data_IF_218804542613
#
_entry.id   IF_218804542613
#
_cell.length_a   1.000
_cell.length_b   1.000
_cell.length_c   1.000
_cell.angle_alpha   90.00
_cell.angle_beta   90.00
_cell.angle_gamma   90.00
#
_symmetry.space_group_name_H-M   'P 1'
#
loop_
_entity.id
_entity.type
_entity.pdbx_description
1 polymer ?
#
# COMPACT_ATOMS: atom_id res chain seq x y z
N UNK A 1 18.13 22.05 0.79
CA UNK A 1 17.09 20.96 0.48
C UNK A 1 15.48 21.40 0.56
N UNK A 2 14.95 21.53 -1.02
CA UNK A 2 13.93 22.29 -1.63
C UNK A 2 13.11 21.00 -0.96
N UNK A 3 11.83 22.20 -0.70
CA UNK A 3 10.45 20.98 -0.01
C UNK A 3 9.99 20.23 -1.28
N UNK A 4 9.82 20.74 -2.60
CA UNK A 4 9.40 19.63 -3.45
C UNK A 4 10.72 18.25 -3.70
N UNK A 5 12.12 18.54 -2.87
CA UNK A 5 12.80 17.56 -3.48
C UNK A 5 12.37 16.31 -1.88
N UNK A 6 11.92 16.99 -1.25
CA UNK A 6 11.21 16.39 0.24
C UNK A 6 10.31 15.29 0.11
N UNK A 7 9.25 16.06 -0.76
CA UNK A 7 8.17 15.70 -1.19
C UNK A 7 8.35 14.26 -2.01
N UNK A 8 9.19 14.61 -3.35
CA UNK A 8 9.44 13.71 -4.25
C UNK A 8 9.60 12.30 -3.34
N UNK A 9 10.96 13.03 -2.59
CA UNK A 9 11.51 11.48 -1.97
C UNK A 9 10.97 10.56 -1.55
N UNK A 10 9.65 11.12 -0.47
CA UNK A 10 8.89 10.10 -0.02
C UNK A 10 7.32 9.88 -0.67
N UNK A 11 7.30 10.28 -1.70
CA UNK A 11 6.25 9.58 -2.31
C UNK A 11 6.97 8.79 -2.87
N UNK A 12 7.78 9.00 -3.29
CA UNK A 12 8.90 7.96 -4.58
C UNK A 12 8.84 6.40 -3.70
N UNK A 13 9.56 6.58 -2.79
CA UNK A 13 10.01 5.38 -1.60
C UNK A 13 8.36 4.75 -1.16
N UNK A 14 7.02 5.46 -0.67
CA UNK A 14 6.22 5.30 -0.07
C UNK A 14 5.61 4.02 -1.65
N UNK A 15 4.94 4.83 -2.96
CA UNK A 15 4.88 4.52 -4.14
C UNK A 15 5.60 2.94 -4.21
N UNK A 16 7.15 2.95 -4.12
CA UNK A 16 7.90 1.87 -4.55
C UNK A 16 7.74 0.79 -3.20
N UNK A 17 7.79 1.09 -2.16
CA UNK A 17 7.15 -0.20 -0.79
C UNK A 17 5.92 -1.04 -1.34
N UNK A 18 4.90 0.08 -1.47
CA UNK A 18 3.49 -0.40 -2.11
C UNK A 18 3.84 -1.32 -2.54
N UNK A 19 3.98 -0.84 -4.02
CA UNK A 19 3.98 -1.76 -5.51
C UNK A 19 4.72 -3.03 -5.22
N UNK A 20 6.22 -2.46 -4.74
CA UNK A 20 6.79 -3.94 -4.05
C UNK A 20 6.13 -5.41 -3.49
N UNK A 21 4.89 -5.00 -1.98
CA UNK A 21 4.17 -5.72 -1.31
C UNK A 21 3.19 -6.03 -2.37
N UNK A 22 1.99 -5.06 -3.39
CA UNK A 22 1.42 -5.85 -4.41
C UNK A 22 2.44 -6.36 -5.54
N UNK A 23 3.14 -6.63 -5.99
CA UNK A 23 4.06 -7.11 -6.55
C UNK A 23 4.25 -8.70 -5.79
N UNK A 24 4.50 -8.82 -4.60
CA UNK A 24 4.41 -9.92 -4.12
C UNK A 24 2.72 -10.52 -3.83
N UNK A 25 2.31 -10.26 -4.12
CA UNK A 25 1.13 -10.34 -3.37
C UNK A 25 0.01 -9.73 -1.84
N UNK A 26 0.65 -9.01 -1.48
CA UNK A 26 0.08 -8.48 -0.57
C UNK A 26 -0.66 -7.27 -1.13
N UNK A 27 -2.04 -7.32 -0.69
CA UNK A 27 -2.81 -6.44 -1.42
C UNK A 27 -3.79 -5.64 -0.11
N UNK A 28 -4.64 -4.81 -1.02
CA UNK A 28 -5.57 -3.83 0.29
C UNK A 28 -6.57 -4.72 1.05
N UNK A 29 -6.80 -5.83 0.28
CA UNK A 29 -7.89 -6.66 1.01
C UNK A 29 -7.19 -8.09 1.69
N UNK A 30 -5.60 -8.14 2.21
CA UNK A 30 -4.82 -9.26 2.24
C UNK A 30 -3.89 -9.73 0.92
N UNK A 31 -3.73 -11.05 1.25
CA UNK A 31 -2.96 -12.07 0.14
C UNK A 31 -3.47 -12.33 -0.66
N UNK A 32 -3.48 -11.70 -1.66
CA UNK A 32 -3.95 -12.52 -3.04
C UNK A 32 -3.66 -14.25 -3.22
N UNK A 33 -5.05 -14.96 -3.19
CA UNK A 33 -4.86 -16.03 -3.43
C UNK A 33 -3.98 -16.79 -5.00
N UNK A 34 -3.20 -17.18 -4.72
CA UNK A 34 -2.31 -17.82 -5.84
C UNK A 34 -1.41 -16.94 -6.45
N UNK A 35 -0.97 -16.37 -5.28
CA UNK A 35 0.22 -15.04 -5.39
C UNK A 35 1.86 -15.71 -4.39
N UNK A 36 2.69 -15.09 -4.59
CA UNK A 36 4.02 -15.92 -3.47
C UNK A 36 3.96 -15.53 -2.39
N UNK A 37 3.38 -14.65 -1.99
CA UNK A 37 2.80 -14.47 -0.54
C UNK A 37 1.87 -15.50 0.21
N UNK A 38 0.63 -15.76 -1.04
CA UNK A 38 0.03 -17.09 -0.83
C UNK A 38 0.47 -18.75 -0.14
N UNK A 39 1.42 -18.52 -1.44
CA UNK A 39 2.58 -19.85 -1.51
C UNK A 39 2.93 -19.92 0.05
N UNK A 40 3.83 -18.78 0.23
CA UNK A 40 4.71 -18.52 2.03
C UNK A 40 3.67 -18.82 3.00
N UNK A 41 2.30 -18.31 2.79
CA UNK A 41 1.61 -18.88 4.17
C UNK A 41 1.11 -20.05 4.05
N UNK A 42 0.73 -20.70 3.06
CA UNK A 42 0.57 -22.00 2.79
C UNK A 42 1.40 -22.68 3.31
N UNK A 43 3.02 -22.62 3.05
CA UNK A 43 4.44 -23.51 3.26
C UNK A 43 4.68 -23.15 4.51
N UNK A 44 4.24 -22.09 5.32
CA UNK A 44 5.20 -21.83 6.35
C UNK A 44 4.53 -21.44 7.50
N UNK A 45 2.93 -20.57 7.57
CA UNK A 45 2.19 -20.63 8.13
C UNK A 45 1.05 -21.71 8.14
N UNK A 46 0.83 -22.30 6.85
CA UNK A 46 -0.66 -22.97 7.15
C UNK A 46 -1.93 -22.28 6.99
N UNK A 47 -2.91 -22.31 8.09
CA UNK A 47 -4.15 -22.00 7.90
C UNK A 47 -4.12 -20.37 8.92
N UNK A 48 -3.30 -20.30 9.38
CA UNK A 48 -3.17 -19.03 10.25
C UNK A 48 -2.12 -18.32 10.44
N UNK A 49 -1.60 -17.14 10.22
CA UNK A 49 -0.54 -16.14 10.09
C UNK A 49 -0.50 -15.56 11.75
N UNK A 50 0.49 -15.77 12.49
CA UNK A 50 0.79 -15.41 13.89
C UNK A 50 0.44 -13.55 13.77
N UNK A 51 0.32 -13.41 14.92
CA UNK A 51 -0.11 -11.74 14.82
C UNK A 51 1.55 -11.02 14.78
N UNK A 52 1.63 -10.46 15.07
CA UNK A 52 3.01 -9.36 14.90
C UNK A 52 4.05 -10.17 14.33
N UNK A 53 4.41 -10.94 13.44
CA UNK A 53 5.20 -11.07 12.73
C UNK A 53 5.42 -10.86 11.62
N UNK A 54 6.46 -10.51 10.91
CA UNK A 54 7.15 -9.77 9.47
C UNK A 54 6.40 -10.05 8.47
N UNK A 55 5.37 -11.56 8.68
CA UNK A 55 4.67 -11.66 7.28
C UNK A 55 3.29 -10.71 7.70
N UNK A 56 2.86 -10.89 8.91
CA UNK A 56 1.39 -10.26 9.40
C UNK A 56 1.93 -8.64 9.21
N UNK A 57 3.20 -7.73 9.35
CA UNK A 57 3.48 -6.57 9.24
C UNK A 57 3.73 -6.10 7.81
N UNK A 58 3.77 -7.25 6.69
CA UNK A 58 3.52 -7.21 5.18
C UNK A 58 2.28 -6.93 4.75
N UNK A 59 1.38 -8.05 5.50
CA UNK A 59 -0.27 -8.03 5.11
C UNK A 59 -0.71 -6.54 5.47
N UNK A 60 -0.61 -5.89 6.76
CA UNK A 60 -0.80 -4.94 7.38
C UNK A 60 -0.27 -3.99 6.11
N UNK A 61 1.06 -3.35 6.25
CA UNK A 61 1.49 -2.73 4.86
C UNK A 61 0.46 -2.68 3.83
N UNK A 62 0.74 -3.82 3.27
CA UNK A 62 -0.24 -3.93 1.88
C UNK A 62 -1.67 -3.44 2.04
N UNK A 63 -2.60 -3.99 3.07
CA UNK A 63 -3.53 -3.14 3.24
C UNK A 63 -3.80 -1.99 3.49
N UNK A 64 -2.88 -1.29 4.49
CA UNK A 64 -2.57 0.18 4.56
C UNK A 64 -2.40 0.86 3.57
N UNK A 65 -1.38 0.26 3.03
CA UNK A 65 -0.87 0.99 1.44
C UNK A 65 -2.19 0.80 0.47
N UNK A 66 -2.92 0.29 0.12
CA UNK A 66 -3.47 0.40 -1.01
C UNK A 66 -4.59 1.66 -0.33
N UNK A 67 -5.41 1.84 0.84
CA UNK A 67 -6.17 2.37 1.83
C UNK A 67 -5.54 3.66 1.12
N UNK A 68 -4.67 4.25 1.72
CA UNK A 68 -3.56 5.84 1.60
C UNK A 68 -3.94 5.91 -0.36
N UNK A 69 -3.39 5.16 -0.91
CA UNK A 69 -3.96 4.96 -2.20
C UNK A 69 -5.39 5.97 -3.14
N UNK A 70 -6.10 5.15 -2.56
CA UNK A 70 -7.28 5.36 -2.57
C UNK A 70 -7.73 6.69 -2.25
N UNK A 71 -7.65 6.89 -0.83
CA UNK A 71 -7.84 8.24 -0.12
C UNK A 71 -7.03 9.41 -0.93
N UNK A 72 -6.06 8.95 -1.45
CA UNK A 72 -5.08 10.23 -1.99
C UNK A 72 -5.33 10.75 -3.17
N UNK A 73 -5.68 9.62 -4.18
CA UNK A 73 -6.44 9.90 -5.50
C UNK A 73 -8.13 10.75 -5.30
N UNK A 74 -8.94 10.25 -3.98
CA UNK A 74 -9.97 10.61 -4.02
C UNK A 74 -9.47 12.21 -3.45
N UNK A 75 -8.98 12.44 -2.61
CA UNK A 75 -8.17 14.12 -1.91
C UNK A 75 -7.76 14.55 -2.92
N UNK A 76 -7.11 13.92 -4.18
CA UNK A 76 -6.88 14.84 -5.33
C UNK A 76 -8.23 15.46 -6.23
N UNK A 77 -9.14 14.49 -6.68
CA UNK A 77 -9.99 14.72 -7.49
C UNK A 77 -11.11 15.77 -6.79
N UNK A 78 -11.12 15.68 -5.09
CA UNK A 78 -11.68 16.30 -4.92
C UNK A 78 -11.80 17.59 -4.50
N UNK A 79 -9.85 18.18 -4.02
CA UNK A 79 -9.42 19.20 -4.50
C UNK A 79 -9.15 19.63 -5.54
N UNK A 80 -9.38 18.90 -6.96
CA UNK A 80 -9.60 19.82 -8.36
C UNK A 80 -10.53 20.22 -8.79
N UNK A 81 -11.87 19.64 -7.73
CA UNK A 81 -12.76 20.12 -8.42
C UNK A 81 -13.18 21.14 -7.88
N UNK A 82 -12.92 21.34 -6.57
CA UNK A 82 -12.98 22.79 -5.56
C UNK A 82 -12.13 23.45 -6.07
N UNK A 83 -10.71 23.43 -6.82
CA UNK A 83 -10.24 24.25 -7.55
C UNK A 83 -10.97 24.89 -8.56
N UNK A 84 -12.02 24.38 -9.62
CA UNK A 84 -12.73 24.80 -10.37
C UNK A 84 -14.17 25.32 -10.18
N UNK A 85 -13.85 25.56 -8.76
CA UNK A 85 -15.18 26.26 -8.23
C UNK A 85 -14.53 27.69 -7.60
N UNK A 86 -13.15 27.80 -7.55
CA UNK A 86 -12.80 28.88 -7.44
C UNK A 86 -12.69 30.16 -8.21
N UNK A 87 -13.56 31.39 -7.35
CA UNK A 87 -13.61 32.46 -8.23
C UNK A 87 -12.28 33.41 -8.92
#
# INVERSE_FOLDING_TARGET
>A
MSYELIIAIFGTTYAATFLGLVALGFGPLGVAGGSVAAFIQSAVYGAAVPAGGWFATMTGLGMTGGLHMVAGTAASALAGLAAWFKP
#
